data_IF_813884411781
#
_entry.id   IF_813884411781
#
_cell.length_a   1.000
_cell.length_b   1.000
_cell.length_c   1.000
_cell.angle_alpha   90.00
_cell.angle_beta   90.00
_cell.angle_gamma   90.00
#
_symmetry.space_group_name_H-M   'P 1'
#
loop_
_entity.id
_entity.type
_entity.pdbx_description
1 polymer ?
#
# COMPACT_ATOMS: atom_id res chain seq x y z
N UNK A 1 18.03 5.37 19.95
CA UNK A 1 18.36 4.99 18.50
C UNK A 1 16.94 4.44 18.06
N UNK A 2 17.28 5.26 16.97
CA UNK A 2 15.63 5.27 16.08
C UNK A 2 15.51 3.37 15.65
N UNK A 3 13.99 3.09 15.49
CA UNK A 3 14.29 1.48 14.99
C UNK A 3 14.39 1.00 13.80
N UNK A 4 14.50 2.27 12.85
CA UNK A 4 14.62 1.29 11.41
C UNK A 4 15.99 2.09 10.90
N UNK A 5 17.39 2.46 11.42
CA UNK A 5 18.38 3.25 11.57
C UNK A 5 19.33 1.80 10.44
N UNK A 6 19.44 2.25 9.30
CA UNK A 6 20.08 1.52 8.74
C UNK A 6 19.07 0.78 7.89
N UNK A 7 17.66 0.41 7.78
CA UNK A 7 17.21 0.58 6.87
C UNK A 7 16.64 1.52 5.72
N UNK A 8 15.94 0.59 4.51
CA UNK A 8 15.68 0.76 3.31
C UNK A 8 13.94 0.34 3.11
N UNK A 9 13.42 1.19 3.23
CA UNK A 9 11.92 0.97 2.59
C UNK A 9 11.92 1.40 1.15
N UNK A 10 10.92 0.66 0.57
CA UNK A 10 10.59 1.19 -0.82
C UNK A 10 9.15 1.29 -0.23
N UNK A 11 8.33 2.29 -1.02
CA UNK A 11 7.16 2.85 -0.29
C UNK A 11 6.53 3.40 -1.75
N UNK A 12 5.59 2.13 -1.98
CA UNK A 12 4.91 2.82 -3.69
C UNK A 12 3.59 3.55 -2.99
N UNK A 13 3.03 4.16 -4.32
CA UNK A 13 1.66 5.09 -3.73
C UNK A 13 2.30 6.25 -2.69
N UNK A 14 3.56 6.53 -2.52
CA UNK A 14 4.29 7.25 -1.76
C UNK A 14 3.96 8.95 -1.06
N UNK A 15 2.58 9.80 -2.46
CA UNK A 15 2.77 10.70 -2.51
C UNK A 15 1.66 11.20 -1.78
N UNK A 16 0.82 10.66 -1.49
CA UNK A 16 -0.36 10.73 -0.30
C UNK A 16 -0.92 9.63 0.55
N UNK A 17 -2.26 9.94 1.14
CA UNK A 17 -2.66 9.06 2.12
C UNK A 17 -1.63 8.20 2.94
N UNK A 18 -2.03 6.83 3.12
CA UNK A 18 -1.51 6.00 3.48
C UNK A 18 0.43 5.66 3.07
N UNK A 19 0.40 6.29 1.83
CA UNK A 19 1.13 6.02 1.39
C UNK A 19 2.78 7.28 2.32
N UNK A 20 2.05 8.42 2.26
CA UNK A 20 2.60 9.44 2.66
C UNK A 20 3.09 9.35 3.99
N UNK A 21 1.87 9.03 4.69
CA UNK A 21 1.93 8.77 6.29
C UNK A 21 3.05 7.45 6.91
N UNK A 22 2.84 6.57 5.98
CA UNK A 22 3.79 5.54 6.13
C UNK A 22 5.52 5.56 5.84
N UNK A 23 5.66 6.68 4.49
CA UNK A 23 6.93 6.83 4.16
C UNK A 23 7.58 8.31 5.61
N UNK A 24 6.57 9.01 5.78
CA UNK A 24 7.00 9.65 7.03
C UNK A 24 7.53 9.04 8.52
N UNK A 25 6.46 7.83 8.83
CA UNK A 25 6.89 7.28 9.96
C UNK A 25 8.26 7.16 10.12
N UNK A 26 8.30 6.08 8.44
CA UNK A 26 9.69 5.06 8.45
C UNK A 26 11.17 5.87 8.56
N UNK A 27 11.08 7.08 7.74
CA UNK A 27 11.84 8.20 7.88
C UNK A 27 12.23 8.78 9.61
N UNK A 28 11.17 9.12 9.78
CA UNK A 28 11.42 9.68 11.51
C UNK A 28 11.92 8.50 12.34
N UNK A 29 11.69 7.55 12.23
CA UNK A 29 12.35 6.26 12.74
C UNK A 29 13.47 5.53 12.10
N UNK A 30 14.35 6.75 11.25
CA UNK A 30 15.59 6.32 10.46
C UNK A 30 16.02 5.23 9.58
N UNK A 31 14.91 5.10 8.87
CA UNK A 31 14.60 4.80 7.65
C UNK A 31 15.05 5.32 6.71
N UNK A 32 16.11 5.12 5.75
CA UNK A 32 15.90 5.45 3.95
C UNK A 32 14.68 4.77 2.89
N UNK A 33 13.97 5.82 2.58
CA UNK A 33 12.77 5.77 1.84
C UNK A 33 12.59 6.21 0.89
N UNK A 34 12.18 5.05 -0.27
CA UNK A 34 12.46 5.28 -2.02
C UNK A 34 10.92 5.50 -1.89
N UNK A 35 10.59 6.70 -2.46
CA UNK A 35 9.10 7.28 -2.66
C UNK A 35 8.91 7.16 -3.93
N UNK A 36 7.78 6.22 -4.17
CA UNK A 36 7.48 5.58 -5.62
C UNK A 36 6.16 6.04 -5.85
N UNK A 37 5.83 6.71 -6.72
CA UNK A 37 4.37 6.86 -7.66
C UNK A 37 4.56 7.57 -8.76
N UNK A 38 2.82 8.00 -9.04
CA UNK A 38 2.97 8.96 -10.75
C UNK A 38 3.03 10.15 -10.82
N UNK A 39 3.22 10.99 -9.50
CA UNK A 39 2.69 12.14 -9.42
C UNK A 39 4.11 12.94 -8.85
N UNK A 40 5.01 13.45 -9.56
CA UNK A 40 6.49 13.71 -9.17
C UNK A 40 6.44 14.90 -8.13
N UNK A 41 5.58 15.92 -8.00
CA UNK A 41 5.36 16.87 -7.25
C UNK A 41 5.11 16.72 -5.94
N UNK A 42 4.04 15.43 -5.90
CA UNK A 42 3.31 15.16 -4.27
C UNK A 42 4.58 14.17 -4.12
N UNK A 43 5.10 13.41 -4.54
CA UNK A 43 6.34 12.97 -4.29
C UNK A 43 7.65 13.70 -3.71
N UNK A 44 8.00 14.85 -4.30
CA UNK A 44 9.31 15.86 -3.82
C UNK A 44 8.58 16.71 -2.68
N UNK A 45 7.09 17.06 -2.89
CA UNK A 45 6.48 17.48 -1.54
C UNK A 45 6.64 16.60 -0.15
N UNK A 46 6.53 15.52 -0.34
CA UNK A 46 7.11 14.32 1.10
C UNK A 46 8.63 14.03 1.36
N UNK A 47 9.51 14.29 -0.12
CA UNK A 47 10.84 13.89 -0.14
C UNK A 47 11.45 15.21 0.96
N UNK A 48 10.88 16.59 0.40
CA UNK A 48 10.90 17.57 1.91
C UNK A 48 10.83 17.38 3.02
N UNK A 49 9.21 17.08 3.18
CA UNK A 49 8.81 16.91 4.72
C UNK A 49 10.11 15.82 4.69
N UNK A 50 10.37 14.65 4.63
CA UNK A 50 11.38 13.86 5.10
C UNK A 50 13.01 14.71 5.00
N UNK A 51 13.13 15.28 4.54
CA UNK A 51 14.31 16.17 4.67
C UNK A 51 14.47 17.03 5.46
N UNK A 52 13.43 17.88 5.69
CA UNK A 52 13.12 18.71 6.81
C UNK A 52 13.45 17.84 8.50
N UNK A 53 13.01 16.60 8.63
CA UNK A 53 13.18 16.15 9.57
C UNK A 53 14.89 15.07 9.83
N UNK A 54 15.61 15.29 9.14
CA UNK A 54 17.04 15.10 9.05
C UNK A 54 16.81 13.81 7.82
N UNK A 55 15.39 13.36 7.90
CA UNK A 55 15.43 12.08 6.93
C UNK A 55 16.21 11.90 5.45
N UNK A 56 16.27 10.46 5.19
CA UNK A 56 17.19 10.46 3.30
C UNK A 56 15.71 10.01 2.65
N UNK A 57 15.53 10.47 1.98
CA UNK A 57 14.38 9.97 0.92
C UNK A 57 15.29 9.69 -0.88
N UNK A 58 14.30 8.87 -1.60
CA UNK A 58 14.93 9.07 -3.31
C UNK A 58 13.23 8.76 -3.54
N UNK A 59 13.61 9.89 -4.50
CA UNK A 59 12.04 9.79 -5.49
C UNK A 59 12.30 8.91 -6.66
N UNK A 60 11.52 7.97 -7.35
CA UNK A 60 11.11 7.65 -8.55
C UNK A 60 9.86 7.28 -9.02
N UNK A 61 9.88 8.23 -10.22
CA UNK A 61 8.54 8.14 -10.41
C UNK A 61 7.99 7.32 -11.75
N UNK A 62 6.87 6.75 -11.17
CA UNK A 62 6.55 5.47 -12.55
C UNK A 62 5.61 5.30 -11.96
N UNK A 63 4.69 4.23 -13.25
CA UNK A 63 3.22 3.29 -13.06
C UNK A 63 3.87 2.41 -12.33
N UNK A 64 3.24 1.41 -11.71
CA UNK A 64 3.59 0.11 -11.13
C UNK A 64 3.12 -0.78 -11.79
N UNK A 65 2.59 -0.57 -12.81
CA UNK A 65 1.38 -0.80 -13.70
C UNK A 65 2.77 -1.56 -15.22
N UNK A 66 3.88 -0.34 -15.01
CA UNK A 66 4.52 -0.41 -15.83
C UNK A 66 5.98 -1.73 -15.87
N UNK A 67 5.93 -2.88 -15.91
CA UNK A 67 6.87 -3.86 -15.38
C UNK A 67 8.42 -3.50 -15.62
N UNK A 68 8.43 -2.87 -16.68
CA UNK A 68 9.75 -2.76 -17.69
C UNK A 68 10.39 -1.27 -16.69
N UNK A 69 9.73 -0.38 -16.46
CA UNK A 69 9.98 0.78 -15.59
C UNK A 69 10.06 0.28 -14.68
N UNK A 70 9.12 -0.21 -13.78
CA UNK A 70 9.42 -1.08 -12.43
C UNK A 70 10.81 -1.97 -12.28
N UNK A 71 11.32 -2.81 -12.77
CA UNK A 71 12.29 -2.95 -12.91
C UNK A 71 13.63 -2.58 -12.95
N UNK A 72 13.48 -1.47 -13.89
CA UNK A 72 14.82 0.50 -13.79
C UNK A 72 14.56 0.44 -12.91
N UNK A 73 13.75 0.60 -12.60
CA UNK A 73 13.48 1.64 -10.97
C UNK A 73 14.12 0.72 -9.86
N UNK A 74 13.80 -0.33 -9.67
CA UNK A 74 14.53 -1.32 -8.71
C UNK A 74 16.11 -1.24 -8.84
N UNK A 75 16.51 -1.54 -10.00
CA UNK A 75 18.03 -1.16 -10.25
C UNK A 75 18.68 -0.09 -9.58
N UNK A 76 17.99 1.16 -9.99
CA UNK A 76 18.81 2.29 -9.95
C UNK A 76 18.15 2.66 -8.16
N UNK A 77 17.50 2.24 -7.67
CA UNK A 77 17.06 2.49 -6.02
C UNK A 77 17.75 1.55 -5.57
N UNK A 78 18.62 -0.06 -5.79
CA UNK A 78 19.74 -0.42 -5.41
C UNK A 78 21.19 -0.01 -5.34
N UNK A 79 21.18 0.86 -6.96
CA UNK A 79 22.67 1.53 -7.35
C UNK A 79 22.41 2.64 -6.16
N UNK A 80 21.19 3.34 -5.48
CA UNK A 80 21.54 4.47 -4.58
C UNK A 80 21.53 3.98 -3.48
N UNK A 81 20.34 3.04 -2.80
CA UNK A 81 20.23 2.63 -1.32
C UNK A 81 21.08 1.50 -1.12
N UNK A 82 21.93 0.80 -1.91
CA UNK A 82 22.14 -0.38 -1.68
C UNK A 82 21.37 -1.95 -1.45
N UNK A 83 20.50 -1.65 -0.54
CA UNK A 83 19.16 -2.79 -0.42
C UNK A 83 17.59 -2.34 -0.25
N UNK A 84 17.03 -3.47 0.01
CA UNK A 84 15.85 -3.06 0.40
C UNK A 84 15.22 -4.16 1.81
N UNK A 85 14.49 -3.48 2.97
CA UNK A 85 14.46 -4.38 3.83
C UNK A 85 12.82 -4.51 3.80
N UNK A 86 12.22 -3.58 3.75
CA UNK A 86 10.92 -3.47 3.56
C UNK A 86 10.26 -3.12 2.11
N UNK A 87 9.36 -3.66 1.62
CA UNK A 87 8.78 -3.33 0.53
C UNK A 87 7.20 -3.07 1.12
N UNK A 88 6.64 -2.03 0.56
CA UNK A 88 5.25 -1.71 0.96
C UNK A 88 4.73 -1.30 0.05
N UNK A 89 3.72 -2.08 -0.78
CA UNK A 89 2.76 -2.33 -2.14
C UNK A 89 1.45 -1.61 -1.49
N UNK A 90 1.53 0.21 -1.16
CA UNK A 90 0.45 0.59 -1.32
C UNK A 90 -0.55 1.34 -2.12
N UNK A 91 0.23 1.64 -3.86
CA UNK A 91 0.02 1.84 -4.76
C UNK A 91 -1.34 1.10 -5.14
N UNK A 92 -2.73 2.19 -4.93
CA UNK A 92 -3.65 1.62 -5.62
C UNK A 92 -4.91 2.58 -6.11
N UNK A 93 -5.99 2.03 -6.93
CA UNK A 93 -6.97 3.05 -7.26
C UNK A 93 -8.09 2.99 -6.99
N UNK A 94 -9.01 3.41 -7.29
CA UNK A 94 -11.08 2.87 -7.83
C UNK A 94 -10.99 3.83 -8.55
N UNK A 95 -12.33 3.91 -9.30
CA UNK A 95 -12.62 4.33 -10.61
C UNK A 95 -14.54 4.77 -9.94
N UNK A 96 -14.83 6.15 -10.15
CA UNK A 96 -16.52 6.15 -9.91
C UNK A 96 -17.40 5.25 -10.11
N UNK A 97 -17.66 4.85 -11.43
CA UNK A 97 -18.56 4.25 -11.94
C UNK A 97 -17.67 2.71 -11.70
N UNK A 98 -18.19 1.95 -10.59
CA UNK A 98 -17.55 0.55 -10.13
C UNK A 98 -18.57 -0.60 -10.06
N UNK A 99 -19.73 -0.39 -10.73
CA UNK A 99 -20.66 -1.18 -10.39
C UNK A 99 -20.65 -2.30 -11.71
N UNK A 100 -20.58 -3.00 -11.79
CA UNK A 100 -20.69 -4.30 -13.42
C UNK A 100 -21.49 -3.70 -14.45
N UNK A 101 -22.68 -3.28 -14.19
CA UNK A 101 -23.40 -2.52 -15.34
C UNK A 101 -23.08 -0.98 -15.28
N UNK A 102 -21.87 -0.53 -15.24
CA UNK A 102 -21.24 0.88 -15.09
C UNK A 102 -19.95 0.83 -15.36
N UNK A 103 -19.33 0.19 -15.07
CA UNK A 103 -17.42 -0.25 -15.26
C UNK A 103 -17.09 -0.62 -16.68
N UNK A 104 -16.13 -0.24 -17.68
CA UNK A 104 -15.81 -0.15 -19.00
C UNK A 104 -15.10 -1.37 -18.32
N UNK A 105 -14.22 -2.23 -19.83
CA UNK A 105 -13.28 -3.18 -19.56
C UNK A 105 -12.12 -2.49 -19.37
N UNK A 106 -11.40 -1.17 -19.75
CA UNK A 106 -10.38 -0.68 -19.34
C UNK A 106 -10.38 -0.22 -18.31
N UNK A 107 -11.09 0.26 -17.37
CA UNK A 107 -11.52 0.69 -15.99
C UNK A 107 -11.17 -0.45 -14.98
N UNK A 108 -11.63 -2.19 -15.71
CA UNK A 108 -11.34 -2.94 -14.53
C UNK A 108 -9.71 -3.55 -15.28
N UNK A 109 -9.24 -3.50 -15.85
CA UNK A 109 -8.02 -4.14 -16.70
C UNK A 109 -6.76 -3.04 -15.94
N UNK A 110 -7.53 -1.45 -15.60
CA UNK A 110 -6.68 -0.73 -15.15
C UNK A 110 -6.31 -0.69 -13.47
N UNK A 111 -7.43 -0.85 -13.00
CA UNK A 111 -7.40 -1.50 -11.47
C UNK A 111 -6.91 -2.64 -11.05
N UNK A 112 -6.82 -3.79 -11.72
CA UNK A 112 -5.79 -5.21 -11.68
C UNK A 112 -4.85 -4.72 -12.21
N UNK A 113 -4.39 -4.13 -13.13
CA UNK A 113 -2.71 -3.47 -13.55
C UNK A 113 -1.95 -3.21 -12.33
N UNK A 114 -2.98 -2.30 -11.56
CA UNK A 114 -2.47 -0.96 -10.68
C UNK A 114 -2.31 -1.98 -9.30
N UNK A 115 -3.55 -2.40 -8.77
CA UNK A 115 -3.85 -2.91 -7.55
C UNK A 115 -3.07 -4.02 -7.10
N UNK A 116 -2.79 -4.70 -8.43
CA UNK A 116 -2.80 -6.64 -8.12
C UNK A 116 -1.06 -6.76 -8.98
N UNK A 117 -1.30 -6.37 -10.44
CA UNK A 117 0.08 -6.78 -11.27
C UNK A 117 1.22 -5.90 -10.66
N UNK A 118 0.69 -4.65 -10.64
CA UNK A 118 1.82 -3.76 -10.02
C UNK A 118 2.17 -4.01 -8.62
N UNK A 119 1.77 -4.45 -8.06
CA UNK A 119 2.42 -5.45 -6.07
C UNK A 119 3.18 -6.26 -6.66
N UNK A 120 2.64 -7.55 -7.06
CA UNK A 120 3.80 -8.10 -8.29
C UNK A 120 5.29 -8.17 -8.96
N UNK A 121 5.16 -6.55 -9.79
CA UNK A 121 5.74 -6.22 -10.27
C UNK A 121 7.14 -5.46 -9.48
N UNK A 122 6.64 -4.73 -8.50
CA UNK A 122 7.55 -4.43 -7.33
C UNK A 122 7.59 -5.65 -6.32
N UNK A 123 7.09 -6.86 -5.81
CA UNK A 123 7.57 -7.52 -5.16
C UNK A 123 9.01 -8.41 -6.15
N UNK A 124 8.42 -8.62 -7.54
CA UNK A 124 9.69 -9.30 -8.75
C UNK A 124 11.09 -8.43 -8.08
N UNK A 125 10.73 -7.13 -8.27
CA UNK A 125 11.76 -6.43 -8.22
C UNK A 125 12.97 -6.42 -7.24
N UNK A 126 11.92 -6.53 -5.98
CA UNK A 126 13.00 -6.73 -4.36
C UNK A 126 13.28 -7.76 -3.52
N UNK A 127 13.07 -9.19 -4.49
CA UNK A 127 13.09 -10.00 -3.91
C UNK A 127 14.12 -10.86 -4.38
N UNK A 128 15.00 -10.44 -5.53
CA UNK A 128 16.20 -10.93 -5.46
C UNK A 128 17.05 -10.53 -4.52
N UNK A 129 17.33 -9.53 -4.43
CA UNK A 129 17.72 -8.43 -3.44
C UNK A 129 17.34 -8.83 -1.67
N UNK A 130 16.23 -8.69 -1.48
CA UNK A 130 15.62 -9.78 -0.28
C UNK A 130 16.77 -11.07 0.30
N UNK A 131 16.41 -12.36 -0.86
CA UNK A 131 16.58 -13.61 -0.74
C UNK A 131 18.31 -13.64 -0.37
N UNK A 132 19.40 -12.82 -1.26
CA UNK A 132 20.34 -12.27 -0.91
C UNK A 132 20.55 -11.62 0.90
N UNK A 133 20.18 -11.29 0.80
CA UNK A 133 20.10 -10.96 2.34
C UNK A 133 19.50 -11.56 3.46
N UNK A 134 18.82 -12.68 3.27
CA UNK A 134 18.08 -13.74 3.81
C UNK A 134 17.49 -12.73 4.79
N UNK A 135 16.67 -11.80 4.54
CA UNK A 135 15.61 -10.79 5.35
C UNK A 135 15.21 -10.23 4.38
N UNK A 136 13.64 -10.24 4.91
CA UNK A 136 13.01 -8.89 4.00
C UNK A 136 11.56 -8.83 4.63
N UNK A 137 10.61 -7.99 4.38
CA UNK A 137 9.52 -7.63 4.94
C UNK A 137 8.86 -7.31 3.76
N UNK A 138 7.74 -7.69 2.94
CA UNK A 138 6.64 -7.40 2.21
C UNK A 138 5.61 -6.87 3.04
N UNK A 139 5.01 -5.87 3.46
CA UNK A 139 3.38 -5.25 3.39
C UNK A 139 2.71 -5.09 2.10
N UNK A 140 1.67 -5.62 1.70
CA UNK A 140 0.73 -5.54 1.15
C UNK A 140 -0.27 -4.45 1.40
N UNK A 141 -1.07 -3.59 0.73
CA UNK A 141 -2.20 -2.39 1.47
C UNK A 141 -3.17 -3.22 0.58
N UNK A 142 -3.75 -3.97 1.58
CA UNK A 142 -5.34 -4.63 0.70
C UNK A 142 -6.44 -3.72 1.06
N UNK A 143 -7.79 -4.20 1.87
CA UNK A 143 -8.38 -3.47 1.94
C UNK A 143 -9.89 -4.87 2.51
N UNK A 144 -10.63 -4.86 3.51
CA UNK A 144 -11.62 -5.66 3.73
C UNK A 144 -12.59 -5.82 3.31
N UNK A 145 -12.38 -5.54 1.65
CA UNK A 145 -12.94 -5.69 0.50
C UNK A 145 -12.35 -6.88 -0.48
N UNK A 146 -11.39 -7.35 0.43
CA UNK A 146 -10.31 -8.85 0.36
C UNK A 146 -11.05 -9.72 1.04
N UNK A 147 -11.77 -9.65 2.02
CA UNK A 147 -12.37 -10.43 3.20
C UNK A 147 -14.20 -10.83 2.76
N UNK A 148 -14.65 -9.13 2.47
CA UNK A 148 -16.06 -9.27 1.90
C UNK A 148 -16.66 -8.30 1.26
N UNK A 149 -17.11 -8.66 0.49
CA UNK A 149 -17.67 -8.24 -0.58
C UNK A 149 -18.86 -7.25 -0.23
N UNK A 150 -18.55 -5.62 -0.92
CA UNK A 150 -19.31 -4.94 -0.45
C UNK A 150 -19.89 -4.02 -1.93
N UNK A 151 -20.91 -3.58 -2.32
CA UNK A 151 -20.91 -3.06 -3.32
C UNK A 151 -20.88 -1.62 -3.21
N UNK A 152 -19.78 -0.97 -2.03
CA UNK A 152 -19.07 0.75 -2.53
C UNK A 152 -17.68 0.29 -2.82
N UNK A 153 -17.29 -1.02 -3.14
CA UNK A 153 -16.08 -1.13 -2.97
C UNK A 153 -16.14 -1.45 -4.67
N UNK A 154 -16.96 -2.32 -5.52
CA UNK A 154 -16.82 -2.76 -7.00
C UNK A 154 -16.40 -3.83 -7.00
N UNK A 155 -16.86 -4.21 -8.32
CA UNK A 155 -16.24 -5.60 -8.77
C UNK A 155 -14.82 -5.43 -8.90
N UNK A 156 -14.07 -4.90 -10.13
CA UNK A 156 -13.04 -5.14 -9.68
C UNK A 156 -11.87 -4.44 -9.16
N UNK A 157 -11.92 -3.77 -7.91
CA UNK A 157 -11.33 -3.27 -6.87
C UNK A 157 -11.53 -4.46 -5.96
N UNK A 158 -12.60 -5.26 -5.76
CA UNK A 158 -13.08 -6.35 -5.28
C UNK A 158 -11.94 -7.74 -5.49
N UNK A 159 -12.47 -7.56 -6.38
CA UNK A 159 -11.44 -8.79 -7.47
C UNK A 159 -9.75 -8.53 -7.14
N UNK A 160 -9.40 -7.27 -7.21
CA UNK A 160 -7.82 -7.09 -7.09
C UNK A 160 -7.31 -7.11 -5.29
N UNK A 161 -8.39 -6.98 -4.90
CA UNK A 161 -7.72 -7.11 -3.25
C UNK A 161 -7.86 -8.86 -2.60
N UNK A 162 -9.14 -9.11 -3.32
CA UNK A 162 -8.78 -11.04 -2.99
C UNK A 162 -7.30 -10.91 -3.47
N UNK A 163 -7.14 -11.15 -4.99
CA UNK A 163 -6.14 -10.80 -5.83
C UNK A 163 -4.57 -11.04 -4.80
N UNK A 164 -4.97 -9.84 -4.19
CA UNK A 164 -3.25 -9.42 -3.51
C UNK A 164 -3.30 -10.00 -2.04
N UNK A 165 -4.66 -10.38 -1.72
CA UNK A 165 -4.69 -10.95 -0.16
C UNK A 165 -4.12 -12.64 -0.80
N UNK A 166 -4.86 -13.10 -1.95
CA UNK A 166 -3.97 -14.49 -2.23
C UNK A 166 -2.59 -14.38 -2.35
N UNK A 167 -1.89 -13.47 -2.99
CA UNK A 167 -0.58 -13.15 -3.62
C UNK A 167 0.34 -13.34 -2.16
N UNK A 168 -0.15 -12.26 -1.06
CA UNK A 168 -0.12 -12.34 -0.18
C UNK A 168 0.54 -13.17 0.82
N UNK A 169 -0.65 -14.43 1.53
CA UNK A 169 -0.43 -15.43 1.35
C UNK A 169 0.59 -16.43 1.12
N UNK A 170 0.66 -16.53 -0.53
CA UNK A 170 1.61 -17.31 -1.46
C UNK A 170 2.92 -16.62 -0.71
N UNK A 171 3.02 -15.92 -0.89
CA UNK A 171 4.60 -15.26 -0.49
C UNK A 171 4.84 -15.63 0.59
N UNK A 172 4.13 -15.81 1.80
CA UNK A 172 4.39 -15.97 3.36
C UNK A 172 4.97 -17.58 3.29
N UNK A 173 4.21 -18.39 2.05
CA UNK A 173 4.22 -19.70 1.78
C UNK A 173 6.04 -20.12 1.32
N UNK A 174 6.17 -19.22 0.25
CA UNK A 174 7.48 -19.41 -0.65
C UNK A 174 8.50 -19.01 -0.31
N UNK A 175 7.92 -17.52 0.46
CA UNK A 175 9.52 -16.45 1.21
C UNK A 175 10.07 -17.08 2.22
N UNK A 176 9.28 -17.59 3.54
CA UNK A 176 10.13 -18.13 4.46
C UNK A 176 11.15 -18.95 4.49
N UNK A 177 11.49 -19.60 3.55
CA UNK A 177 12.83 -20.27 3.28
C UNK A 177 13.95 -19.63 3.61
N UNK A 178 13.61 -18.05 2.89
CA UNK A 178 14.67 -17.07 2.89
C UNK A 178 14.57 -16.11 4.17
N UNK A 179 13.47 -16.12 4.85
CA UNK A 179 13.98 -15.52 5.66
C UNK A 179 12.83 -14.43 5.44
N UNK A 180 11.99 -14.17 4.39
CA UNK A 180 11.15 -13.17 4.23
C UNK A 180 9.43 -13.49 4.56
N UNK A 181 9.36 -12.32 5.41
CA UNK A 181 7.70 -12.79 6.16
C UNK A 181 6.57 -11.39 4.63
N UNK A 182 5.32 -11.71 4.76
CA UNK A 182 4.69 -10.78 4.11
C UNK A 182 3.87 -10.48 5.42
N UNK A 183 2.98 -9.84 4.97
CA UNK A 183 1.67 -9.24 5.74
C UNK A 183 1.10 -8.17 4.58
N UNK A 184 -0.62 -9.12 4.50
CA UNK A 184 -1.40 -8.15 4.18
C UNK A 184 -2.12 -7.32 5.12
N UNK A 185 -2.62 -6.14 4.78
CA UNK A 185 -2.96 -4.96 6.02
C UNK A 185 -4.25 -5.14 5.45
N UNK A 186 -5.75 -5.49 5.82
CA UNK A 186 -7.05 -5.26 5.03
C UNK A 186 -7.58 -4.00 5.85
N UNK A 187 -7.33 -3.21 6.16
CA UNK A 187 -7.99 -1.49 6.62
C UNK A 187 -9.63 -1.71 5.83
N UNK A 188 -10.62 -1.05 6.84
CA UNK A 188 -12.25 -0.33 6.15
C UNK A 188 -11.93 0.47 5.40
N UNK A 189 -12.32 1.44 5.73
CA UNK A 189 -12.68 3.07 5.45
C UNK A 189 -11.70 3.75 6.02
N UNK A 190 -10.70 4.45 4.88
CA UNK A 190 -9.76 5.13 5.65
C UNK A 190 -9.54 6.42 5.18
N UNK A 191 -9.40 7.88 5.88
CA UNK A 191 -9.59 8.78 5.23
C UNK A 191 -8.57 9.26 4.59
N UNK A 192 -8.60 9.18 2.63
CA UNK A 192 -7.37 9.58 1.84
C UNK A 192 -8.18 10.08 0.90
N UNK A 193 -7.64 10.31 0.05
CA UNK A 193 -7.78 11.11 -1.70
C UNK A 193 -8.73 10.28 -2.40
N UNK A 194 -8.78 8.95 -2.13
CA UNK A 194 -9.34 7.64 -3.14
C UNK A 194 -10.76 8.12 -2.37
N UNK A 195 -11.37 8.36 -1.28
CA UNK A 195 -12.58 9.10 -0.77
C UNK A 195 -13.54 9.75 -1.75
N UNK A 196 -12.58 10.55 -2.39
CA UNK A 196 -13.25 11.66 -3.19
C UNK A 196 -13.34 10.97 -4.49
N UNK A 197 -13.09 9.70 -4.49
CA UNK A 197 -13.58 8.97 -6.24
C UNK A 197 -15.23 8.19 -5.77
N UNK A 198 -15.62 8.47 -4.51
CA UNK A 198 -16.78 7.83 -4.00
C UNK A 198 -17.95 8.63 -4.29
N UNK A 199 -19.51 8.47 -5.26
CA UNK A 199 -20.52 8.69 -5.85
C UNK A 199 -21.43 9.59 -4.53
N UNK A 200 -20.97 9.21 -3.38
CA UNK A 200 -21.43 9.64 -1.76
C UNK A 200 -20.20 10.26 -1.64
N UNK A 201 -20.74 12.05 -1.28
CA UNK A 201 -19.21 12.39 -0.44
C UNK A 201 -19.64 12.52 0.99
N UNK A 202 -18.24 12.55 1.66
CA UNK A 202 -19.01 12.69 3.75
C UNK A 202 -18.16 13.74 4.14
N UNK A 203 -19.30 14.11 4.96
CA UNK A 203 -19.36 15.94 5.56
C UNK A 203 -17.39 15.12 6.41
N UNK A 204 -17.15 16.50 7.08
CA UNK A 204 -15.78 16.46 7.63
C UNK A 204 -15.45 15.50 9.00
N UNK A 205 -16.82 15.69 9.55
CA UNK A 205 -17.44 15.21 10.88
C UNK A 205 -17.49 13.23 10.84
N UNK A 206 -17.45 13.15 9.37
CA UNK A 206 -17.45 11.48 9.20
C UNK A 206 -16.37 10.95 8.75
N UNK A 207 -15.66 12.12 7.84
CA UNK A 207 -14.19 11.54 7.38
C UNK A 207 -13.11 11.56 8.72
N UNK A 208 -13.77 12.14 9.65
CA UNK A 208 -12.80 12.19 11.09
C UNK A 208 -12.54 11.09 11.89
N UNK A 209 -14.18 10.45 11.62
CA UNK A 209 -14.41 9.07 12.52
C UNK A 209 -13.67 7.15 11.63
N UNK A 210 -13.47 7.51 10.23
CA UNK A 210 -12.85 6.74 9.57
C UNK A 210 -11.32 6.72 10.23
N UNK A 211 -10.48 5.21 9.93
CA UNK A 211 -9.09 5.34 10.21
C UNK A 211 -8.52 5.96 9.69
N UNK A 212 -7.70 6.99 10.14
CA UNK A 212 -6.64 8.03 9.19
C UNK A 212 -5.24 6.99 8.82
N UNK A 213 -4.63 8.11 7.88
CA UNK A 213 -3.48 7.45 7.13
C UNK A 213 -2.53 7.03 8.47
N UNK A 214 -2.20 7.93 9.67
CA UNK A 214 -1.54 7.14 10.42
C UNK A 214 -1.74 6.75 11.43
N UNK A 215 -3.03 5.71 11.64
CA UNK A 215 -3.26 4.68 12.15
C UNK A 215 -2.87 3.25 11.75
N UNK A 216 -2.68 3.68 10.41
CA UNK A 216 -2.00 2.28 9.10
C UNK A 216 -0.49 3.01 9.25
N UNK A 217 -0.12 3.26 9.38
CA UNK A 217 1.56 4.39 9.44
C UNK A 217 1.86 3.30 10.90
N UNK A 218 1.36 3.81 12.21
CA UNK A 218 1.60 2.83 13.02
C UNK A 218 1.41 1.19 12.94
N UNK A 219 0.31 0.78 12.16
CA UNK A 219 0.23 -0.59 12.16
C UNK A 219 1.05 -1.19 11.37
N UNK A 220 1.64 -0.86 10.18
CA UNK A 220 3.44 -0.74 9.41
C UNK A 220 3.94 -0.93 10.84
N UNK A 221 4.26 0.09 11.21
CA UNK A 221 5.75 -0.08 12.49
C UNK A 221 5.59 -1.31 13.08
N UNK A 222 4.35 -1.46 13.97
CA UNK A 222 3.89 -2.76 14.77
C UNK A 222 4.20 -3.94 13.82
N UNK A 223 3.86 -4.22 12.69
CA UNK A 223 4.33 -4.96 11.74
C UNK A 223 6.15 -5.08 11.64
N UNK A 224 6.29 -4.00 11.11
CA UNK A 224 7.97 -3.90 10.60
C UNK A 224 9.02 -4.63 12.54
N UNK A 225 8.61 -3.78 13.48
CA UNK A 225 9.15 -4.45 14.63
C UNK A 225 9.02 -5.65 15.02
N UNK A 226 7.92 -6.22 14.63
CA UNK A 226 7.96 -7.80 14.98
C UNK A 226 9.48 -8.77 14.80
N UNK A 227 9.62 -9.58 15.82
CA UNK A 227 11.35 -10.39 15.54
C UNK A 227 11.01 -11.39 14.45
N UNK A 228 12.26 -11.64 13.75
CA UNK A 228 12.00 -11.93 12.94
C UNK A 228 11.62 -13.12 12.53
N UNK A 229 11.37 -13.92 13.37
CA UNK A 229 11.07 -15.12 13.66
C UNK A 229 9.28 -15.46 13.95
N UNK A 230 8.47 -14.35 13.84
CA UNK A 230 7.51 -13.86 13.80
C UNK A 230 6.76 -13.36 12.58
N UNK A 231 5.76 -13.88 12.14
CA UNK A 231 5.33 -13.37 10.84
C UNK A 231 3.73 -13.17 11.24
N UNK A 232 3.47 -12.16 10.89
CA UNK A 232 1.98 -11.63 11.12
C UNK A 232 1.26 -11.48 9.08
N UNK A 233 0.61 -12.53 8.84
CA UNK A 233 0.31 -12.72 7.37
C UNK A 233 -0.97 -11.90 7.41
N UNK A 234 -1.84 -11.93 8.17
CA UNK A 234 -2.77 -10.78 7.46
C UNK A 234 -3.31 -9.84 8.99
N UNK A 235 -3.63 -9.23 8.80
CA UNK A 235 -4.24 -8.00 9.87
C UNK A 235 -5.92 -7.37 9.03
N UNK A 236 -6.93 -6.85 10.12
CA UNK A 236 -8.17 -6.36 9.76
C UNK A 236 -7.87 -5.51 10.18
N UNK A 237 -8.43 -4.13 10.20
CA UNK A 237 -8.49 -2.98 10.72
C UNK A 237 -9.85 -2.25 10.48
N UNK A 238 -10.50 -2.18 11.48
CA UNK A 238 -11.90 -1.55 11.23
C UNK A 238 -11.71 -0.11 12.29
N UNK A 239 -12.78 0.92 11.63
CA UNK A 239 -12.78 1.86 12.79
C UNK A 239 -13.83 1.46 13.63
N UNK A 240 -13.24 1.91 15.10
CA UNK A 240 -14.44 1.86 16.14
C UNK A 240 -15.81 2.08 15.78
N UNK A 241 -16.28 3.18 15.36
CA UNK A 241 -17.54 3.69 14.83
C UNK A 241 -18.09 3.07 13.18
N UNK A 242 -18.22 1.40 13.63
CA UNK A 242 -18.57 0.75 12.13
C UNK A 242 -19.79 1.24 12.57
N UNK A 243 -20.23 1.73 10.89
CA UNK A 243 -21.90 2.40 10.55
C UNK A 243 -22.45 1.52 9.06
N UNK A 244 -23.62 1.41 9.11
CA UNK A 244 -23.82 0.35 7.64
C UNK A 244 -23.77 1.31 7.15
N UNK A 245 -23.79 0.69 5.92
CA UNK A 245 -23.51 1.50 4.51
C UNK A 245 -25.27 1.56 4.22
N UNK A 246 -25.35 3.14 4.12
CA UNK A 246 -27.11 3.60 3.38
C UNK A 246 -27.24 2.83 1.78
N UNK A 247 -28.41 2.75 1.07
CA UNK A 247 -28.40 2.08 0.30
C UNK A 247 -28.17 3.44 -1.32
N UNK A 248 -27.70 4.40 -0.66
CA UNK A 248 -27.13 5.39 -1.62
C UNK A 248 -25.79 5.10 -1.98
N UNK A 249 -25.35 4.67 -0.89
CA UNK A 249 -23.44 3.86 -0.41
C UNK A 249 -23.74 2.79 -0.94
N UNK A 250 -24.51 1.78 -0.96
CA UNK A 250 -23.81 0.24 -1.30
C UNK A 250 -24.66 0.14 -3.02
N UNK A 251 -25.46 1.26 -3.19
CA UNK A 251 -26.21 0.96 -4.40
C UNK A 251 -27.17 -0.43 -4.63
N UNK A 252 -27.17 -0.75 -3.35
CA UNK A 252 -28.29 -1.57 -3.37
C UNK A 252 -29.55 -1.25 -3.58
N UNK A 253 -30.79 -1.53 -3.77
CA UNK A 253 -32.20 -1.40 -4.03
C UNK A 253 -32.68 -1.01 -2.54
N UNK A 254 -33.48 -0.02 -2.15
CA UNK A 254 -34.18 0.55 -1.03
C UNK A 254 -34.92 -0.62 -0.46
#
# INVERSE_FOLDING_TARGET
MTAFAGKVVWMTGAGTGIGKAGALMFAQEGAAVALIGRRRDKLDEVAAEIQAIGGKAAVETLDVADRKKVGEAGERLLKRLGRVDILVNNAGLNVVNRRLSEITAEDWDYILAVNLTGAFNMVQAAMPTMRNQKDGLIINIASTAAKCVSGVAGIAYSASKFGMLGMSLSLTQEAWKFGIRACCLCPDDVNTPIMARRKVKYPPEVLEQFIQPEDLAETMRFVALMPRRTSIPEMLIYSTNVRPYTPAESGLPS
#
